data_IF_783075788838
#
_entry.id   IF_783075788838
#
_cell.length_a   1.000
_cell.length_b   1.000
_cell.length_c   1.000
_cell.angle_alpha   90.00
_cell.angle_beta   90.00
_cell.angle_gamma   90.00
#
_symmetry.space_group_name_H-M   'P 1'
#
loop_
_entity.id
_entity.type
_entity.pdbx_description
1 polymer ?
#
# COMPACT_ATOMS: atom_id res chain seq x y z
N UNK A 1 11.71 31.89 -2.46
CA UNK A 1 12.28 30.31 -1.94
C UNK A 1 12.79 30.84 -0.75
N UNK A 2 12.31 30.74 0.49
CA UNK A 2 13.16 31.27 1.72
C UNK A 2 13.83 30.02 2.19
N UNK A 3 15.21 30.20 2.17
CA UNK A 3 15.47 29.15 2.84
C UNK A 3 15.65 28.40 4.04
N UNK A 4 14.73 27.66 4.06
CA UNK A 4 14.68 26.58 5.01
C UNK A 4 16.23 25.94 5.91
N UNK A 5 16.32 26.35 7.18
CA UNK A 5 17.42 25.40 7.69
C UNK A 5 16.90 24.32 7.70
N UNK A 6 17.10 22.90 7.31
CA UNK A 6 16.25 22.05 7.46
C UNK A 6 16.88 21.35 8.47
N UNK A 7 16.14 21.11 9.52
CA UNK A 7 16.98 20.13 10.93
C UNK A 7 15.93 18.83 11.31
N UNK A 8 16.98 17.61 11.95
CA UNK A 8 16.63 16.42 11.50
C UNK A 8 15.22 16.11 10.89
N UNK A 9 13.87 16.30 11.65
CA UNK A 9 12.75 15.41 10.92
C UNK A 9 12.52 15.98 9.32
N UNK A 10 13.17 17.46 8.82
CA UNK A 10 12.81 17.78 7.79
C UNK A 10 13.83 16.82 6.52
N UNK A 11 15.11 16.75 7.16
CA UNK A 11 16.08 15.96 6.13
C UNK A 11 15.33 14.85 5.78
N UNK A 12 14.07 13.83 6.38
CA UNK A 12 13.64 12.88 5.93
C UNK A 12 12.56 12.93 4.60
N UNK A 13 12.14 14.74 4.85
CA UNK A 13 11.19 15.09 3.79
C UNK A 13 11.52 15.34 2.49
N UNK A 14 12.16 15.70 2.21
CA UNK A 14 13.59 16.46 1.12
C UNK A 14 13.82 15.50 0.14
N UNK A 15 14.00 14.28 0.13
CA UNK A 15 13.94 13.36 -0.62
C UNK A 15 12.26 12.44 -1.16
N UNK A 16 11.27 12.95 -0.74
CA UNK A 16 10.13 13.17 -1.46
C UNK A 16 9.75 14.32 -1.78
N UNK A 17 10.43 15.33 -1.65
CA UNK A 17 10.12 16.63 -2.47
C UNK A 17 10.46 17.01 -3.46
N UNK A 18 11.77 16.63 -3.43
CA UNK A 18 12.63 16.22 -4.40
C UNK A 18 12.37 15.23 -5.93
N UNK A 19 11.49 14.09 -5.32
CA UNK A 19 11.68 12.92 -6.15
C UNK A 19 12.53 11.89 -6.22
N UNK A 20 14.12 12.21 -5.02
CA UNK A 20 14.94 11.78 -5.41
C UNK A 20 15.21 9.96 -5.50
N UNK A 21 14.29 9.22 -5.37
CA UNK A 21 13.87 8.03 -5.60
C UNK A 21 13.77 7.42 -6.44
N UNK A 22 13.26 7.98 -7.50
CA UNK A 22 13.23 8.24 -8.65
C UNK A 22 14.55 8.17 -9.78
N UNK A 23 15.12 8.37 -9.45
CA UNK A 23 16.67 8.33 -10.07
C UNK A 23 17.47 7.37 -9.55
N UNK A 24 18.44 6.70 -10.54
CA UNK A 24 19.63 5.36 -9.57
C UNK A 24 20.11 6.36 -8.73
N UNK A 25 21.05 6.01 -7.64
CA UNK A 25 21.77 6.82 -6.25
C UNK A 25 21.65 8.19 -6.28
N UNK A 26 20.09 8.63 -6.67
CA UNK A 26 20.16 10.26 -5.98
C UNK A 26 19.91 10.42 -4.83
N UNK A 27 19.49 9.30 -4.07
CA UNK A 27 19.83 9.26 -2.89
C UNK A 27 20.55 8.04 -1.68
N UNK A 28 21.20 8.33 -1.33
CA UNK A 28 22.13 7.79 -0.29
C UNK A 28 21.72 7.46 1.17
N UNK A 29 21.79 6.34 1.72
CA UNK A 29 21.46 6.16 3.11
C UNK A 29 22.90 5.21 3.98
N UNK A 30 23.74 5.74 4.82
CA UNK A 30 24.47 5.04 4.99
C UNK A 30 25.88 5.45 4.25
N UNK A 31 25.81 5.80 3.11
CA UNK A 31 26.87 6.08 2.20
C UNK A 31 26.48 4.98 0.90
N UNK A 32 25.50 3.94 1.30
CA UNK A 32 24.87 3.18 0.44
C UNK A 32 23.97 3.70 -0.75
N UNK A 33 24.27 3.64 -2.09
CA UNK A 33 23.18 4.30 -2.92
C UNK A 33 22.43 3.67 -3.04
N UNK A 34 20.43 3.91 -3.19
CA UNK A 34 19.68 3.46 -3.25
C UNK A 34 19.40 3.55 -4.35
N UNK A 35 18.86 2.64 -5.37
CA UNK A 35 18.23 1.97 -6.18
C UNK A 35 17.16 1.40 -6.51
N UNK A 36 16.27 1.81 -6.03
CA UNK A 36 14.53 1.51 -6.26
C UNK A 36 14.36 0.07 -7.63
N UNK A 37 14.73 0.21 -8.53
CA UNK A 37 14.98 -0.49 -9.57
C UNK A 37 15.05 -2.00 -9.44
N UNK A 38 16.15 -1.83 -8.45
CA UNK A 38 17.51 -3.25 -8.11
C UNK A 38 15.70 -4.34 -7.26
N UNK A 39 14.75 -3.55 -7.05
CA UNK A 39 13.60 -4.42 -6.38
C UNK A 39 13.30 -5.31 -7.25
N UNK A 40 13.65 -6.76 -6.80
CA UNK A 40 13.05 -7.54 -7.63
C UNK A 40 11.46 -8.58 -6.70
N UNK A 41 11.42 -8.26 -5.88
CA UNK A 41 10.29 -9.22 -5.44
C UNK A 41 8.62 -8.57 -5.59
N UNK A 42 8.04 -10.02 -5.85
CA UNK A 42 6.82 -9.63 -6.50
C UNK A 42 6.05 -8.51 -5.37
N UNK A 43 5.43 -7.12 -6.29
CA UNK A 43 4.84 -6.37 -5.73
C UNK A 43 3.70 -6.09 -5.89
N UNK A 44 2.92 -6.17 -5.61
CA UNK A 44 1.22 -5.40 -5.51
C UNK A 44 0.88 -3.90 -5.22
N UNK A 45 0.51 -3.30 -5.64
CA UNK A 45 0.85 -1.91 -5.72
C UNK A 45 -0.92 -1.61 -5.65
N UNK A 46 -1.43 -0.85 -4.45
CA UNK A 46 -2.71 -0.59 -4.71
C UNK A 46 -2.84 0.62 -4.29
N UNK A 47 -3.72 1.84 -5.11
CA UNK A 47 -4.30 2.99 -5.18
C UNK A 47 -5.67 3.05 -4.66
N UNK A 48 -5.86 4.48 -4.77
CA UNK A 48 -7.45 4.62 -4.75
C UNK A 48 -7.30 6.11 -5.45
N UNK A 49 -8.67 6.11 -6.34
CA UNK A 49 -9.26 6.62 -7.24
C UNK A 49 -9.12 8.62 -7.36
N UNK A 50 -9.54 8.51 -5.89
CA UNK A 50 -9.89 9.78 -5.62
C UNK A 50 -9.16 10.39 -4.37
N UNK A 51 -8.06 9.64 -4.31
CA UNK A 51 -7.42 10.29 -3.74
C UNK A 51 -6.62 11.75 -3.71
N UNK A 52 -6.80 12.34 -2.73
CA UNK A 52 -6.34 13.58 -2.92
C UNK A 52 -4.99 13.47 -2.07
N UNK A 53 -4.63 12.68 -1.32
CA UNK A 53 -3.48 12.66 -0.59
C UNK A 53 -2.27 11.81 -0.76
N UNK A 54 -2.27 11.00 -1.28
CA UNK A 54 -1.66 9.81 -2.44
C UNK A 54 -2.10 9.89 -3.71
N UNK A 55 -1.61 10.80 -4.74
CA UNK A 55 -2.42 10.96 -6.04
C UNK A 55 -1.89 9.57 -6.96
N UNK A 56 -3.25 8.59 -6.66
CA UNK A 56 -2.68 7.49 -8.03
C UNK A 56 -1.49 7.51 -8.77
N UNK A 57 -1.61 8.42 -9.91
CA UNK A 57 -0.29 8.63 -11.12
C UNK A 57 0.70 8.70 -10.16
N UNK A 58 0.56 9.15 -9.35
CA UNK A 58 2.40 9.38 -8.40
C UNK A 58 2.56 8.25 -8.15
N UNK A 59 1.60 7.11 -7.55
CA UNK A 59 1.87 5.79 -6.93
C UNK A 59 1.76 4.69 -8.37
N UNK A 60 1.35 5.23 -9.02
CA UNK A 60 1.35 4.26 -10.35
C UNK A 60 2.87 4.40 -11.30
N UNK A 61 3.54 5.88 -11.00
CA UNK A 61 4.90 6.35 -11.45
C UNK A 61 5.66 5.58 -10.53
N UNK A 62 5.70 5.54 -9.11
CA UNK A 62 6.69 4.92 -8.71
C UNK A 62 6.55 3.40 -8.45
N UNK A 63 5.03 2.65 -8.95
CA UNK A 63 5.31 1.04 -9.52
C UNK A 63 6.02 0.87 -10.37
N UNK A 64 6.46 2.19 -11.45
CA UNK A 64 7.05 1.38 -12.77
C UNK A 64 8.52 1.62 -12.90
N UNK A 65 9.23 1.81 -11.72
CA UNK A 65 10.43 1.95 -11.62
C UNK A 65 10.86 0.27 -10.86
N UNK A 66 10.24 -0.15 -10.01
CA UNK A 66 10.23 -1.54 -10.03
C UNK A 66 10.68 -2.82 -11.10
N UNK A 67 11.52 -3.59 -11.06
CA UNK A 67 12.28 -4.13 -11.97
C UNK A 67 11.47 -5.95 -12.14
N UNK A 68 11.15 -6.21 -10.66
CA UNK A 68 10.35 -7.29 -10.49
C UNK A 68 8.87 -7.54 -10.87
N UNK A 69 7.84 -8.28 -10.64
CA UNK A 69 7.21 -8.65 -10.89
C UNK A 69 6.13 -7.36 -10.09
N UNK A 70 5.37 -7.21 -10.72
CA UNK A 70 4.81 -5.50 -10.36
C UNK A 70 2.82 -5.44 -10.92
N UNK A 71 2.49 -6.13 -9.91
CA UNK A 71 1.06 -5.83 -10.06
C UNK A 71 0.50 -4.36 -9.74
N UNK A 72 -0.51 -3.28 -10.58
CA UNK A 72 -1.22 -2.49 -10.05
C UNK A 72 -2.28 -2.76 -10.12
N UNK A 73 -3.03 -2.32 -8.98
CA UNK A 73 -4.60 -2.38 -8.96
C UNK A 73 -4.76 -0.86 -8.49
N UNK A 74 -5.76 -0.21 -9.06
CA UNK A 74 -6.82 0.85 -8.95
C UNK A 74 -8.00 1.04 -8.21
N UNK A 75 -8.39 0.95 -6.96
CA UNK A 75 -9.55 1.04 -6.02
C UNK A 75 -10.21 2.18 -6.52
N UNK A 76 -11.78 2.37 -6.34
CA UNK A 76 -12.91 3.41 -6.66
C UNK A 76 -12.55 4.09 -5.21
N UNK A 77 -12.83 5.12 -5.24
CA UNK A 77 -13.46 6.21 -3.79
C UNK A 77 -12.11 6.64 -3.33
N UNK A 78 -12.28 7.06 -2.37
CA UNK A 78 -10.61 8.66 -1.85
C UNK A 78 -10.05 7.48 -0.86
N UNK A 79 -9.09 7.73 -0.01
CA UNK A 79 -7.88 7.52 0.36
C UNK A 79 -8.04 6.05 1.65
N UNK A 80 -9.44 6.23 1.84
CA UNK A 80 -9.81 5.44 3.30
C UNK A 80 -10.99 4.27 2.61
N UNK A 81 -11.84 4.77 2.02
CA UNK A 81 -12.93 4.36 1.60
C UNK A 81 -12.48 3.38 0.29
N UNK A 82 -11.73 3.34 -0.38
CA UNK A 82 -11.23 3.11 -1.36
C UNK A 82 -10.62 1.42 -0.86
N UNK A 83 -9.56 1.93 0.24
CA UNK A 83 -8.64 0.58 0.76
C UNK A 83 -9.89 -0.20 1.14
N UNK A 84 -10.45 0.12 2.74
CA UNK A 84 -11.09 -0.60 3.35
C UNK A 84 -12.57 -0.41 2.78
N UNK A 85 -12.49 -1.57 1.91
CA UNK A 85 -14.15 -2.13 0.92
C UNK A 85 -13.71 -3.65 1.23
N UNK A 86 -14.76 -4.11 1.62
CA UNK A 86 -14.55 -5.46 2.40
C UNK A 86 -15.59 -5.91 1.42
N UNK A 87 -15.31 -6.93 1.28
CA UNK A 87 -16.29 -7.68 -0.18
C UNK A 87 -17.92 -8.14 0.36
N UNK A 88 -18.42 -8.03 1.38
CA UNK A 88 -19.52 -8.24 2.37
C UNK A 88 -20.33 -7.11 1.44
N UNK A 89 -19.74 -5.90 1.45
CA UNK A 89 -19.99 -4.54 1.19
C UNK A 89 -20.54 -4.26 -0.37
N UNK A 90 -19.70 -5.08 -1.50
CA UNK A 90 -19.96 -4.70 -2.53
C UNK A 90 -19.87 -3.42 -3.22
N UNK A 91 -19.33 -2.65 -2.62
CA UNK A 91 -19.46 -1.18 -3.12
C UNK A 91 -18.38 -0.76 -4.02
N UNK A 92 -17.91 0.07 -4.37
CA UNK A 92 -16.86 1.07 -4.92
C UNK A 92 -16.16 0.04 -6.27
N UNK A 93 -15.44 -0.04 -7.40
CA UNK A 93 -14.97 -0.78 -8.61
C UNK A 93 -13.47 -0.53 -8.44
N UNK A 94 -12.95 -1.44 -9.12
CA UNK A 94 -11.62 -1.31 -9.09
C UNK A 94 -11.13 -1.58 -10.58
N UNK A 95 -10.07 -1.18 -11.20
CA UNK A 95 -9.08 -1.39 -12.35
C UNK A 95 -8.09 -2.14 -11.96
N UNK A 96 -8.11 -3.45 -12.66
CA UNK A 96 -7.05 -3.95 -13.05
C UNK A 96 -6.49 -4.23 -14.56
N UNK A 97 -5.43 -4.82 -14.33
CA UNK A 97 -4.88 -4.67 -16.05
C UNK A 97 -3.35 -5.99 -15.81
N UNK A 98 -3.64 -6.90 -16.99
CA UNK A 98 -2.96 -8.05 -17.07
C UNK A 98 -1.44 -7.50 -17.36
N UNK A 99 -1.13 -6.30 -17.81
CA UNK A 99 0.35 -5.84 -18.54
C UNK A 99 0.85 -5.08 -16.85
N UNK A 100 1.86 -5.25 -17.09
CA UNK A 100 3.22 -4.14 -16.12
C UNK A 100 2.45 -2.58 -15.93
N UNK A 101 3.00 -1.92 -14.76
CA UNK A 101 2.68 -0.75 -14.89
C UNK A 101 4.06 -0.21 -16.01
N UNK A 102 3.89 0.50 -17.01
CA UNK A 102 4.23 1.37 -17.99
C UNK A 102 3.93 2.38 -18.61
N UNK A 103 4.42 3.59 -19.19
CA UNK A 103 4.01 4.48 -19.70
C UNK A 103 3.44 4.90 -18.84
N UNK A 104 2.32 6.01 -19.86
CA UNK A 104 1.30 6.78 -18.60
C UNK A 104 0.20 6.24 -17.79
N UNK A 105 -0.30 7.27 -16.56
CA UNK A 105 -0.67 6.31 -15.86
C UNK A 105 -2.31 6.30 -16.52
N UNK A 106 -2.74 7.14 -17.39
CA UNK A 106 -3.72 7.59 -17.96
C UNK A 106 -3.68 6.50 -19.28
N UNK A 107 -2.50 5.89 -20.06
CA UNK A 107 -2.85 5.33 -21.21
C UNK A 107 -3.30 3.79 -20.45
N UNK A 108 -2.52 3.33 -19.40
CA UNK A 108 -2.45 2.17 -18.27
C UNK A 108 -4.09 2.09 -18.12
N UNK A 109 -4.74 3.21 -17.43
CA UNK A 109 -6.39 3.47 -17.36
C UNK A 109 -7.44 2.65 -18.04
N UNK A 110 -6.92 3.59 -19.52
CA UNK A 110 -7.72 3.30 -20.65
C UNK A 110 -7.81 1.77 -21.29
N UNK A 111 -6.58 1.17 -20.88
CA UNK A 111 -6.26 -0.21 -21.01
C UNK A 111 -6.97 -1.37 -20.08
N UNK A 112 -7.28 -0.43 -19.10
CA UNK A 112 -7.52 -1.44 -17.41
C UNK A 112 -8.86 -2.21 -17.68
N UNK A 113 -9.36 -3.07 -16.84
CA UNK A 113 -10.53 -3.71 -17.10
C UNK A 113 -10.98 -3.42 -15.52
N UNK A 114 -12.68 -2.50 -15.61
CA UNK A 114 -13.11 -2.43 -14.80
C UNK A 114 -13.79 -3.40 -14.08
N UNK A 115 -13.56 -3.67 -13.20
CA UNK A 115 -14.12 -5.23 -11.87
C UNK A 115 -15.38 -4.32 -10.69
N UNK A 116 -16.49 -5.14 -10.95
CA UNK A 116 -17.26 -4.43 -9.67
C UNK A 116 -16.75 -4.94 -8.25
N UNK A 117 -16.70 -4.13 -7.21
CA UNK A 117 -16.86 -4.72 -5.91
C UNK A 117 -15.65 -4.36 -5.68
N UNK A 118 -14.87 -5.10 -4.52
CA UNK A 118 -14.02 -4.99 -3.79
C UNK A 118 -12.66 -5.39 -4.48
N UNK A 119 -11.68 -4.67 -4.36
CA UNK A 119 -9.97 -5.33 -5.07
C UNK A 119 -9.63 -6.64 -3.70
N UNK A 120 -10.10 -6.98 -2.47
CA UNK A 120 -9.86 -7.71 -1.71
C UNK A 120 -9.48 -9.31 -2.16
N UNK A 121 -10.45 -10.06 -3.06
CA UNK A 121 -10.56 -11.36 -4.00
C UNK A 121 -9.34 -10.93 -4.45
N UNK A 122 -8.83 -10.10 -4.97
CA UNK A 122 -8.00 -10.25 -6.09
C UNK A 122 -6.41 -10.27 -5.56
N UNK A 123 -6.84 -8.92 -4.33
CA UNK A 123 -5.33 -9.48 -3.68
C UNK A 123 -5.11 -10.55 -2.82
N UNK A 124 -5.88 -11.35 -2.69
CA UNK A 124 -5.81 -12.62 -2.26
C UNK A 124 -6.31 -13.58 -3.04
N UNK A 125 -6.27 -13.61 -3.93
CA UNK A 125 -5.52 -14.79 -5.25
C UNK A 125 -4.48 -14.41 -5.30
N UNK A 126 -3.76 -12.82 -5.36
CA UNK A 126 -2.50 -12.71 -6.09
C UNK A 126 -1.42 -13.20 -4.49
N UNK A 127 -1.41 -13.01 -3.66
CA UNK A 127 -1.04 -13.03 -2.56
C UNK A 127 -0.76 -14.48 -2.07
N UNK A 128 -1.53 -15.60 -2.38
CA UNK A 128 -2.05 -17.00 -2.10
C UNK A 128 -1.02 -17.50 -2.59
N UNK A 129 -0.08 -17.14 -4.32
CA UNK A 129 0.29 -17.70 -5.42
C UNK A 129 1.95 -17.61 -4.01
N UNK A 130 2.03 -17.14 -3.32
CA UNK A 130 3.29 -16.32 -2.41
C UNK A 130 3.37 -17.26 -0.93
N UNK A 131 2.43 -17.77 -0.27
CA UNK A 131 1.81 -18.03 0.85
C UNK A 131 1.77 -19.39 0.71
N UNK A 132 2.91 -20.17 1.34
CA UNK A 132 2.07 -21.62 1.93
C UNK A 132 1.24 -22.36 2.15
N UNK A 133 1.26 -23.31 2.31
CA UNK A 133 -0.04 -24.55 2.71
C UNK A 133 -0.72 -23.88 3.82
N UNK A 134 -1.94 -23.77 3.98
CA UNK A 134 -2.96 -23.80 4.85
C UNK A 134 -2.45 -24.35 6.16
N UNK A 135 -2.57 -23.70 7.03
CA UNK A 135 -2.42 -24.00 8.53
C UNK A 135 -3.49 -23.80 9.38
N UNK A 136 -3.32 -24.44 10.34
CA UNK A 136 -4.73 -24.91 11.36
C UNK A 136 -4.39 -23.39 11.79
N UNK A 137 -5.78 -22.42 12.06
CA UNK A 137 -5.33 -20.78 12.43
C UNK A 137 -5.19 -21.05 14.00
N UNK A 138 -3.83 -19.56 15.02
CA UNK A 138 -3.98 -19.30 15.83
C UNK A 138 -5.22 -19.04 16.52
N UNK A 139 -5.33 -20.02 18.16
CA UNK A 139 -6.04 -19.15 18.70
C UNK A 139 -5.50 -18.09 20.14
N UNK A 140 -5.80 -16.95 20.03
CA UNK A 140 -5.48 -16.05 20.97
C UNK A 140 -5.69 -16.02 22.47
N UNK A 141 -4.66 -15.94 23.60
CA UNK A 141 -4.63 -16.87 24.61
C UNK A 141 -4.52 -17.86 25.20
N UNK A 142 -4.10 -18.98 23.86
CA UNK A 142 -3.94 -20.34 24.10
C UNK A 142 -2.41 -20.85 25.18
N UNK A 143 -1.61 -20.28 24.98
CA UNK A 143 -0.29 -20.49 25.80
C UNK A 143 -0.80 -19.83 27.14
N UNK A 144 -0.33 -20.78 28.32
CA UNK A 144 -0.16 -20.60 29.43
C UNK A 144 0.57 -18.72 29.81
N UNK A 145 1.68 -18.49 28.94
CA UNK A 145 2.03 -17.21 29.69
C UNK A 145 1.33 -16.43 28.52
N UNK A 146 0.49 -16.20 28.32
CA UNK A 146 -0.12 -15.20 27.55
C UNK A 146 -2.07 -15.56 27.88
N UNK A 147 -2.46 -15.76 28.91
CA UNK A 147 -3.59 -16.03 28.62
C UNK A 147 -4.81 -15.18 28.15
N UNK A 148 -5.74 -15.63 28.34
CA UNK A 148 -7.50 -14.32 27.65
C UNK A 148 -7.26 -13.67 29.44
N UNK A 149 -7.44 -12.51 29.60
CA UNK A 149 -7.61 -11.56 30.60
C UNK A 149 -8.84 -11.23 30.93
N UNK A 150 -9.61 -11.02 29.35
CA UNK A 150 -11.21 -10.36 29.46
C UNK A 150 -11.42 -10.92 27.85
N UNK A 151 -12.94 -10.70 27.70
CA UNK A 151 -12.94 -10.62 26.21
C UNK A 151 -13.41 -9.39 25.88
N UNK A 152 -13.04 -9.34 24.49
CA UNK A 152 -13.17 -7.92 23.49
C UNK A 152 -14.45 -7.23 23.63
N UNK A 153 -14.34 -5.67 23.43
CA UNK A 153 -13.05 -5.19 23.60
C UNK A 153 -12.38 -4.83 24.49
N UNK A 154 -12.76 -5.66 25.48
CA UNK A 154 -11.92 -4.69 27.09
C UNK A 154 -12.01 -3.73 27.73
N UNK A 155 -11.97 -3.75 29.03
CA UNK A 155 -12.29 -3.01 30.26
C UNK A 155 -11.59 -1.06 29.72
N UNK A 156 -10.19 -1.20 29.21
CA UNK A 156 -10.00 -0.26 28.67
C UNK A 156 -10.35 0.24 27.74
N UNK A 157 -11.23 -0.21 26.32
CA UNK A 157 -11.46 0.57 25.78
C UNK A 157 -12.96 1.19 25.81
N UNK A 158 -13.30 0.64 27.01
CA UNK A 158 -14.81 1.15 27.46
C UNK A 158 -15.02 2.29 28.23
N UNK A 159 -13.69 2.74 28.89
CA UNK A 159 -13.28 4.04 29.70
C UNK A 159 -13.13 5.10 28.98
N UNK A 160 -13.72 6.47 29.39
CA UNK A 160 -13.59 7.21 28.65
C UNK A 160 -12.52 8.29 29.49
N UNK A 161 -12.31 9.35 28.93
CA UNK A 161 -10.56 10.13 29.84
C UNK A 161 -11.79 10.56 31.05
N UNK A 162 -13.00 11.18 30.84
CA UNK A 162 -13.69 12.22 31.14
C UNK A 162 -14.04 11.68 32.94
N UNK A 163 -13.80 10.34 33.32
CA UNK A 163 -14.48 9.39 34.31
C UNK A 163 -13.05 8.89 34.90
#
# INVERSE_FOLDING_TARGET
IRDYKVTGVQTCALPIFEYRFKDCGGMTLAGVPIDVSSIKTPTYFLSTYEDHIAPWRSTFSGASLFKGPVKFVLSGSGHIAGVVNPPAANKYGHWISRERPKGSADEWLAKASKKDGSWWPDWQEWVSKFSGTKVKARKPGAKKSFPVIEAAPGSYASKRLDQ
#
